data_IF_506946000400
#
_entry.id   IF_506946000400
#
_cell.length_a   1.000
_cell.length_b   1.000
_cell.length_c   1.000
_cell.angle_alpha   90.00
_cell.angle_beta   90.00
_cell.angle_gamma   90.00
#
_symmetry.space_group_name_H-M   'P 1'
#
loop_
_entity.id
_entity.type
_entity.pdbx_description
1 polymer ?
#
# COMPACT_ATOMS: atom_id res chain seq x y z
N UNK A 1 -3.40 -3.53 5.99
CA UNK A 1 -2.82 -4.73 6.37
C UNK A 1 -2.87 -4.95 4.68
N UNK A 2 -1.27 -5.10 4.47
CA UNK A 2 -0.65 -5.35 2.89
C UNK A 2 0.17 -6.26 2.93
N UNK A 3 0.23 -7.12 1.98
CA UNK A 3 0.91 -8.59 1.51
C UNK A 3 1.39 -8.12 0.05
N UNK A 4 2.88 -8.54 -0.19
CA UNK A 4 3.40 -8.86 -1.53
C UNK A 4 5.11 -8.83 -1.25
N UNK A 5 5.80 -9.18 -2.50
CA UNK A 5 7.02 -9.47 -2.41
C UNK A 5 7.99 -7.93 -2.46
N UNK A 6 8.69 -8.46 -1.33
CA UNK A 6 10.42 -7.16 -1.80
C UNK A 6 11.51 -8.08 -2.60
N UNK A 7 11.70 -7.72 -3.67
CA UNK A 7 12.77 -8.19 -4.55
C UNK A 7 14.14 -7.72 -3.97
N UNK A 8 14.66 -8.09 -3.96
CA UNK A 8 16.02 -7.70 -3.66
C UNK A 8 16.75 -6.91 -4.25
N UNK A 9 16.06 -6.88 -5.87
CA UNK A 9 17.44 -6.78 -6.53
C UNK A 9 17.09 -6.00 -8.28
N UNK A 10 17.89 -4.88 -8.35
CA UNK A 10 17.44 -4.09 -9.54
C UNK A 10 15.72 -3.38 -10.00
N UNK A 11 14.89 -4.07 -9.66
CA UNK A 11 13.33 -3.73 -10.21
C UNK A 11 13.40 -2.11 -8.89
N UNK A 12 13.87 -1.45 -9.40
CA UNK A 12 12.93 0.02 -8.65
C UNK A 12 11.29 -0.43 -7.89
N UNK A 13 10.61 -0.89 -8.76
CA UNK A 13 9.14 -0.67 -8.62
C UNK A 13 8.38 -1.91 -8.51
N UNK A 14 7.39 -2.29 -7.87
CA UNK A 14 6.60 -3.56 -7.64
C UNK A 14 5.49 -3.19 -6.77
N UNK A 15 4.30 -4.16 -6.79
CA UNK A 15 2.88 -3.69 -5.94
C UNK A 15 2.92 -4.63 -5.12
N UNK A 16 2.06 -4.41 -3.74
CA UNK A 16 1.85 -4.85 -2.81
C UNK A 16 0.26 -4.84 -2.60
N UNK A 17 -0.43 -6.33 -2.85
CA UNK A 17 -1.78 -6.12 -2.52
C UNK A 17 -2.16 -6.03 -1.06
N UNK A 18 -3.15 -4.56 -1.06
CA UNK A 18 -3.83 -4.71 0.27
C UNK A 18 -5.41 -5.66 0.54
N UNK A 19 -4.69 -6.42 1.37
CA UNK A 19 -5.71 -7.53 2.10
C UNK A 19 -6.89 -6.92 2.55
N UNK A 20 -6.94 -6.23 3.36
CA UNK A 20 -7.78 -5.44 4.69
C UNK A 20 -7.41 -3.97 5.18
N UNK A 21 -8.00 -3.76 6.10
CA UNK A 21 -8.20 -2.45 6.89
C UNK A 21 -8.97 -2.30 8.11
N UNK A 22 -8.89 -1.29 9.10
CA UNK A 22 -10.06 -1.70 10.24
C UNK A 22 -10.18 0.00 10.53
N UNK A 23 -10.78 0.40 10.97
CA UNK A 23 -11.32 1.79 11.62
C UNK A 23 -11.99 2.28 10.41
N UNK A 24 -11.68 3.64 9.70
CA UNK A 24 -12.24 4.50 8.24
C UNK A 24 -11.95 3.85 7.59
N UNK A 25 -10.87 2.53 7.19
CA UNK A 25 -10.40 1.85 6.24
C UNK A 25 -11.07 0.48 6.57
N UNK A 26 -12.04 -0.04 7.04
CA UNK A 26 -12.77 -1.25 7.32
C UNK A 26 -12.91 -1.75 5.61
N UNK A 27 -12.98 -3.12 5.76
CA UNK A 27 -12.78 -3.89 4.65
C UNK A 27 -12.36 -3.23 3.12
N UNK A 28 -10.93 -2.55 3.44
CA UNK A 28 -10.20 -1.88 2.24
C UNK A 28 -9.62 -2.81 1.59
N UNK A 29 -9.80 -2.32 0.47
CA UNK A 29 -8.77 -3.64 -0.85
C UNK A 29 -8.27 -2.23 -1.87
N UNK A 30 -7.28 -3.37 -2.47
CA UNK A 30 -6.40 -2.38 -3.94
C UNK A 30 -5.24 -2.24 -3.78
N UNK A 31 -4.18 -1.89 -3.95
CA UNK A 31 -3.12 -2.03 -4.15
C UNK A 31 -2.39 -0.95 -3.96
N UNK A 32 -1.09 -0.91 -3.53
CA UNK A 32 0.02 -0.34 -3.22
C UNK A 32 1.01 -0.26 -4.51
N UNK A 33 1.31 0.59 -5.33
CA UNK A 33 2.68 0.63 -6.24
C UNK A 33 3.62 1.17 -5.52
N UNK A 34 4.93 0.66 -5.76
CA UNK A 34 6.03 1.04 -4.64
C UNK A 34 7.03 1.52 -6.06
N UNK A 35 7.62 2.63 -6.05
CA UNK A 35 8.77 2.84 -6.54
C UNK A 35 10.12 3.72 -5.58
N UNK A 36 11.63 2.37 -5.92
CA UNK A 36 12.92 3.06 -5.38
C UNK A 36 12.92 4.33 -5.26
N UNK A 37 13.08 5.63 -4.62
CA UNK A 37 13.63 6.76 -5.47
C UNK A 37 15.22 6.99 -5.00
N UNK A 38 15.56 6.38 -3.99
CA UNK A 38 16.74 6.40 -3.50
C UNK A 38 16.90 4.94 -2.69
N UNK A 39 18.66 4.88 -2.46
CA UNK A 39 19.04 3.94 -1.61
C UNK A 39 20.55 4.19 -0.72
N UNK A 40 20.07 4.03 0.16
CA UNK A 40 21.47 4.64 1.52
C UNK A 40 21.72 3.44 2.04
N UNK A 41 22.62 3.29 1.97
CA UNK A 41 23.50 1.89 2.57
C UNK A 41 22.64 0.95 2.98
N UNK A 42 21.99 0.89 3.62
CA UNK A 42 21.24 -0.07 4.41
C UNK A 42 19.50 0.37 4.03
N UNK A 43 19.31 1.68 4.27
CA UNK A 43 18.17 2.25 3.78
C UNK A 43 17.42 2.15 2.34
N UNK A 44 16.35 1.96 2.46
CA UNK A 44 15.28 2.25 0.73
C UNK A 44 14.21 3.16 0.82
N UNK A 45 14.64 4.79 0.20
CA UNK A 45 13.60 5.14 0.30
C UNK A 45 12.60 5.40 -0.97
N UNK A 46 11.30 4.54 -0.45
CA UNK A 46 10.30 4.17 -1.97
C UNK A 46 9.32 5.46 -1.81
N UNK A 47 8.90 5.41 -2.76
CA UNK A 47 7.47 6.29 -3.35
C UNK A 47 6.43 5.42 -3.15
N UNK A 48 5.64 5.40 -2.13
CA UNK A 48 4.06 4.65 -2.48
C UNK A 48 3.05 5.45 -3.20
N UNK A 49 2.80 5.01 -3.84
CA UNK A 49 1.17 5.41 -4.75
C UNK A 49 0.05 4.27 -4.29
N UNK A 50 -1.26 4.63 -3.07
CA UNK A 50 -1.71 3.61 -2.77
C UNK A 50 -2.89 3.90 -3.10
N UNK A 51 -3.93 3.11 -3.71
CA UNK A 51 -5.02 2.80 -4.18
C UNK A 51 -5.95 2.10 -3.62
N UNK A 52 -7.19 2.88 -2.74
CA UNK A 52 -7.51 2.06 -1.91
C UNK A 52 -9.44 2.47 -1.91
N UNK A 53 -10.19 1.05 -2.07
CA UNK A 53 -11.45 1.05 -2.03
C UNK A 53 -11.80 0.53 -0.85
N UNK A 54 -12.76 1.37 -0.42
CA UNK A 54 -13.67 0.95 1.38
C UNK A 54 -14.50 1.24 1.25
N UNK A 55 -15.68 0.71 2.74
CA UNK A 55 -16.79 1.33 2.60
C UNK A 55 -16.42 2.17 3.86
N UNK A 56 -16.95 3.41 3.71
CA UNK A 56 -16.92 3.95 5.06
C UNK A 56 -18.34 3.65 5.88
N UNK A 57 -17.51 3.60 7.33
CA UNK A 57 -18.34 3.41 8.47
C UNK A 57 -19.20 4.26 8.88
N UNK A 58 -18.98 5.41 8.66
CA UNK A 58 -20.46 6.54 8.46
C UNK A 58 -21.57 6.25 8.52
N UNK A 59 -22.40 6.13 9.20
CA UNK A 59 -23.62 5.70 9.11
C UNK A 59 -24.14 6.86 8.06
N UNK A 60 -25.30 6.66 6.94
CA UNK A 60 -25.76 7.74 6.18
C UNK A 60 -26.45 8.18 7.03
N UNK A 61 -25.89 9.66 7.22
CA UNK A 61 -27.29 10.67 7.47
C UNK A 61 -28.44 10.45 7.31
N UNK A 62 -29.42 9.78 7.27
CA UNK A 62 -30.92 9.82 6.52
C UNK A 62 -31.72 10.20 7.46
#
# INVERSE_FOLDING_TARGET
QVMGIIEGSEEKVGEWSIMGGTGEFTNARGNIKYRAIKKEDVEWIRELDIQVFYTPNTPSDV
#
